data_IF_837020417277
#
_entry.id   IF_837020417277
#
_cell.length_a   1.000
_cell.length_b   1.000
_cell.length_c   1.000
_cell.angle_alpha   90.00
_cell.angle_beta   90.00
_cell.angle_gamma   90.00
#
_symmetry.space_group_name_H-M   'P 1'
#
loop_
_entity.id
_entity.type
_entity.pdbx_description
1 polymer ?
#
# COMPACT_ATOMS: atom_id res chain seq x y z
N UNK A 1 12.47 14.89 -12.58
CA UNK A 1 13.09 14.96 -11.27
C UNK A 1 11.25 14.48 -10.64
N UNK A 2 10.91 13.49 -10.09
CA UNK A 2 9.80 13.19 -9.34
C UNK A 2 9.37 14.15 -8.28
N UNK A 3 8.02 14.35 -8.22
CA UNK A 3 7.31 15.55 -7.88
C UNK A 3 6.06 14.70 -6.61
N UNK A 4 5.61 13.62 -7.15
CA UNK A 4 4.54 12.97 -5.71
C UNK A 4 4.61 11.48 -6.21
N UNK A 5 5.48 10.57 -4.90
CA UNK A 5 5.31 9.27 -4.92
C UNK A 5 4.62 8.85 -4.01
N UNK A 6 3.98 7.67 -4.62
CA UNK A 6 2.84 6.49 -4.22
C UNK A 6 4.45 5.69 -3.62
N UNK A 7 3.40 5.10 -2.10
CA UNK A 7 4.00 4.44 -1.19
C UNK A 7 2.94 2.92 -0.83
N UNK A 8 2.62 2.11 -1.37
CA UNK A 8 2.15 1.38 -0.85
C UNK A 8 2.73 0.31 -0.06
N UNK A 9 2.02 0.15 1.04
CA UNK A 9 2.71 -0.43 2.46
C UNK A 9 1.46 -1.66 2.88
N UNK A 10 2.16 -2.88 3.72
CA UNK A 10 1.54 -3.31 4.21
C UNK A 10 1.75 -3.68 5.59
N UNK A 11 2.65 -2.95 6.07
CA UNK A 11 3.23 -2.96 7.44
C UNK A 11 4.32 -3.67 7.32
N UNK A 12 4.93 -4.90 6.57
CA UNK A 12 5.86 -5.66 6.70
C UNK A 12 7.38 -4.54 6.67
N UNK A 13 8.20 -5.41 6.88
CA UNK A 13 9.59 -5.00 7.55
C UNK A 13 9.99 -4.22 6.30
N UNK A 14 9.80 -5.42 5.13
CA UNK A 14 9.89 -4.96 3.72
C UNK A 14 9.54 -3.34 3.01
N UNK A 15 8.16 -3.20 3.58
CA UNK A 15 7.37 -2.24 3.21
C UNK A 15 8.12 -0.99 3.73
N UNK A 16 8.31 -1.27 5.29
CA UNK A 16 9.27 -0.15 6.01
C UNK A 16 10.43 0.38 5.38
N UNK A 17 11.35 -0.67 5.01
CA UNK A 17 12.27 0.14 4.21
C UNK A 17 12.02 0.70 2.59
N UNK A 18 11.11 0.32 2.02
CA UNK A 18 10.50 1.06 1.33
C UNK A 18 10.06 2.08 1.04
N UNK A 19 9.21 2.19 2.51
CA UNK A 19 8.73 3.67 2.99
C UNK A 19 9.96 5.00 3.04
N UNK A 20 11.02 4.20 4.09
CA UNK A 20 12.61 4.46 4.37
C UNK A 20 13.13 5.61 2.98
N UNK A 21 13.46 4.24 1.73
CA UNK A 21 13.88 4.67 0.76
C UNK A 21 13.21 5.82 0.32
N UNK A 22 11.91 6.02 0.11
CA UNK A 22 11.01 6.96 -1.12
C UNK A 22 11.02 7.97 0.25
N UNK A 23 10.80 8.17 1.13
CA UNK A 23 10.79 9.10 1.90
C UNK A 23 12.18 10.22 1.72
N UNK A 24 13.36 9.25 2.22
CA UNK A 24 14.97 9.94 1.13
C UNK A 24 14.59 10.78 0.27
N UNK A 25 14.25 9.94 -1.15
CA UNK A 25 14.08 10.32 -1.78
C UNK A 25 13.28 11.69 -2.12
N UNK A 26 12.12 11.30 -1.59
CA UNK A 26 11.05 12.89 -1.35
C UNK A 26 11.91 13.59 -0.77
N UNK A 27 12.47 13.94 0.01
CA UNK A 27 13.14 15.30 0.96
C UNK A 27 14.44 15.62 -0.18
N UNK A 28 15.11 14.52 -0.91
CA UNK A 28 16.06 14.68 -1.58
C UNK A 28 15.69 16.34 -2.94
N UNK A 29 14.48 15.46 -3.37
CA UNK A 29 13.71 15.59 -4.34
C UNK A 29 12.99 16.79 -4.40
N UNK A 30 12.13 17.08 -2.91
CA UNK A 30 11.42 17.82 -2.98
C UNK A 30 9.70 17.44 -3.12
N UNK A 31 9.52 16.16 -3.76
CA UNK A 31 8.46 15.62 -3.72
C UNK A 31 7.50 15.36 -2.27
N UNK A 32 6.23 15.29 -2.67
CA UNK A 32 5.55 14.79 -1.91
C UNK A 32 5.07 13.58 -1.65
N UNK A 33 4.49 13.03 -0.78
CA UNK A 33 4.32 11.34 -1.02
C UNK A 33 2.99 11.17 -0.52
N UNK A 34 2.27 9.92 -0.95
CA UNK A 34 1.26 9.17 -0.82
C UNK A 34 1.21 7.94 -0.48
N UNK A 35 1.10 7.34 0.88
CA UNK A 35 1.13 6.32 1.68
C UNK A 35 -0.15 5.61 1.25
N UNK A 36 -0.49 4.17 0.61
CA UNK A 36 -1.70 3.49 0.75
C UNK A 36 -1.31 1.99 1.34
N UNK A 37 -2.48 1.71 1.98
CA UNK A 37 -2.83 1.02 2.55
C UNK A 37 -3.95 -0.30 1.71
N UNK A 38 -3.97 -1.17 0.75
CA UNK A 38 -4.38 -1.83 0.23
C UNK A 38 -5.55 -2.85 1.21
N UNK A 39 -6.44 -2.69 1.23
CA UNK A 39 -7.34 -3.89 2.03
C UNK A 39 -8.24 -4.74 1.66
N UNK A 40 -8.15 -5.94 1.60
CA UNK A 40 -8.60 -7.35 0.70
C UNK A 40 -10.17 -6.97 0.71
N UNK A 41 -10.61 -7.29 -0.22
CA UNK A 41 -12.40 -7.56 -0.54
C UNK A 41 -12.69 -8.14 1.21
N UNK A 42 -14.07 -7.70 1.59
CA UNK A 42 -14.54 -8.90 2.15
C UNK A 42 -15.25 -10.18 1.77
N UNK A 43 -15.14 -11.22 1.81
CA UNK A 43 -15.75 -12.71 1.66
C UNK A 43 -16.35 -13.06 2.42
N UNK A 44 -18.16 -12.98 2.56
CA UNK A 44 -18.39 -13.97 3.35
C UNK A 44 -18.11 -15.28 3.11
N UNK A 45 -18.03 -16.13 4.18
CA UNK A 45 -17.95 -17.80 4.14
C UNK A 45 -18.83 -18.08 3.67
N UNK A 46 -18.70 -18.96 2.39
CA UNK A 46 -20.44 -19.34 2.13
C UNK A 46 -20.71 -20.93 2.34
N UNK A 47 -19.96 -21.26 3.68
CA UNK A 47 -20.29 -22.80 4.52
C UNK A 47 -21.66 -22.27 5.07
N UNK A 48 -22.43 -23.33 5.19
CA UNK A 48 -23.82 -23.42 5.26
C UNK A 48 -23.61 -24.14 6.76
N UNK A 49 -22.41 -24.21 7.51
CA UNK A 49 -22.37 -24.59 8.89
C UNK A 49 -22.30 -23.67 9.89
N UNK A 50 -22.30 -22.38 9.58
CA UNK A 50 -21.88 -21.31 10.78
C UNK A 50 -22.71 -20.59 10.38
N UNK A 51 -23.49 -19.99 11.79
CA UNK A 51 -24.71 -18.59 11.35
C UNK A 51 -23.80 -17.49 10.96
N UNK A 52 -24.95 -17.35 10.14
CA UNK A 52 -24.35 -15.94 9.19
C UNK A 52 -24.04 -14.82 10.24
N UNK A 53 -24.84 -14.47 11.20
CA UNK A 53 -24.24 -13.69 12.79
C UNK A 53 -23.38 -13.64 13.13
N UNK A 54 -22.47 -14.48 13.22
CA UNK A 54 -21.58 -14.85 13.92
C UNK A 54 -19.74 -13.95 12.55
N UNK A 55 -20.37 -13.72 11.72
CA UNK A 55 -19.66 -12.65 10.43
C UNK A 55 -19.94 -11.19 10.74
N UNK A 56 -18.70 -10.31 10.65
CA UNK A 56 -18.96 -8.96 10.51
C UNK A 56 -20.29 -8.81 9.72
N UNK A 57 -20.66 -7.71 9.59
CA UNK A 57 -21.71 -6.62 8.35
C UNK A 57 -20.42 -6.15 7.52
N UNK A 58 -20.96 -6.02 6.49
CA UNK A 58 -20.29 -5.12 5.11
C UNK A 58 -19.33 -4.03 5.82
N UNK A 59 -20.39 -3.24 6.64
CA UNK A 59 -20.44 -2.00 7.49
C UNK A 59 -19.02 -1.93 8.38
N UNK A 60 -19.19 -3.00 9.59
CA UNK A 60 -18.53 -3.38 10.35
C UNK A 60 -16.72 -3.93 9.69
N UNK A 61 -16.82 -4.48 8.53
CA UNK A 61 -15.53 -4.56 8.04
C UNK A 61 -14.94 -3.60 7.66
N UNK A 62 -15.64 -2.63 7.02
CA UNK A 62 -15.27 -1.60 6.15
C UNK A 62 -14.32 -0.33 7.76
N UNK A 63 -15.36 -0.54 8.72
CA UNK A 63 -14.72 0.03 9.92
C UNK A 63 -13.65 -0.45 10.27
N UNK A 64 -13.68 -1.80 10.73
CA UNK A 64 -12.19 -2.44 11.28
C UNK A 64 -11.08 -2.40 10.28
N UNK A 65 -11.61 -2.19 8.89
CA UNK A 65 -10.73 -1.96 7.48
C UNK A 65 -9.68 -0.84 7.69
N UNK A 66 -10.73 0.55 8.25
CA UNK A 66 -9.92 1.67 8.06
C UNK A 66 -9.22 2.25 9.55
N UNK A 67 -9.51 0.99 10.75
CA UNK A 67 -8.47 1.18 11.76
C UNK A 67 -7.50 0.31 11.43
N UNK A 68 -7.57 -0.36 10.53
CA UNK A 68 -6.38 -1.19 10.60
C UNK A 68 -5.48 -0.45 9.28
N UNK A 69 -5.78 0.13 8.33
CA UNK A 69 -5.19 1.16 7.86
C UNK A 69 -4.39 1.87 8.40
N UNK A 70 -5.27 2.89 9.27
CA UNK A 70 -4.63 3.64 10.46
C UNK A 70 -3.29 3.24 11.20
N UNK A 71 -3.20 2.04 11.62
CA UNK A 71 -2.25 1.79 12.23
C UNK A 71 -0.77 0.96 11.22
N UNK A 72 -1.37 0.89 10.19
CA UNK A 72 -0.31 0.27 8.62
C UNK A 72 0.29 1.53 8.21
N UNK A 73 -0.34 2.70 8.22
CA UNK A 73 -0.07 4.29 7.67
C UNK A 73 0.49 4.42 8.56
N UNK A 74 0.64 4.52 9.70
CA UNK A 74 1.22 5.20 10.67
C UNK A 74 2.79 5.13 10.63
N UNK A 75 3.53 4.00 10.18
CA UNK A 75 4.61 4.35 9.86
C UNK A 75 5.02 5.40 8.41
N UNK A 76 4.27 5.03 7.60
CA UNK A 76 4.45 6.52 6.55
C UNK A 76 4.35 7.45 7.31
N UNK A 77 3.23 8.08 8.04
CA UNK A 77 2.81 9.60 8.37
C UNK A 77 4.58 9.87 9.60
N UNK A 78 4.72 8.84 10.50
CA UNK A 78 5.65 9.07 11.23
C UNK A 78 7.13 9.38 10.30
N UNK A 79 7.51 8.35 9.72
CA UNK A 79 9.05 8.40 8.36
C UNK A 79 9.00 10.33 7.83
N UNK A 80 7.76 10.30 7.26
CA UNK A 80 7.62 11.83 6.48
C UNK A 80 7.64 12.97 7.30
N UNK A 81 6.71 12.84 8.85
CA UNK A 81 6.93 14.40 9.96
C UNK A 81 8.52 13.85 10.25
N UNK A 82 9.42 12.95 10.55
CA UNK A 82 10.25 13.00 10.79
C UNK A 82 11.33 13.50 10.03
N UNK A 83 11.26 13.51 8.69
CA UNK A 83 11.87 13.77 7.59
C UNK A 83 11.04 15.11 6.97
N UNK A 84 10.85 15.95 7.61
CA UNK A 84 9.75 17.19 7.10
C UNK A 84 8.93 17.54 5.22
N UNK A 85 8.50 15.87 5.40
CA UNK A 85 8.33 15.43 3.93
C UNK A 85 6.85 15.56 3.81
N UNK A 86 5.88 16.09 2.70
CA UNK A 86 5.04 16.99 2.75
C UNK A 86 3.94 15.38 2.40
N UNK A 87 3.01 14.83 2.99
CA UNK A 87 2.13 13.38 2.70
C UNK A 87 0.84 13.80 3.11
N UNK A 88 0.06 12.73 1.94
CA UNK A 88 -1.16 12.11 2.48
C UNK A 88 -1.50 10.43 2.65
N UNK A 89 -2.30 10.56 3.27
CA UNK A 89 -2.59 8.96 3.67
C UNK A 89 -4.02 8.36 2.97
N UNK A 90 -3.91 7.11 2.28
CA UNK A 90 -5.54 6.94 1.85
C UNK A 90 -4.98 5.42 1.67
N UNK A 91 -6.61 4.90 1.84
CA UNK A 91 -6.64 3.57 1.97
C UNK A 91 -7.76 3.23 0.94
N UNK A 92 -7.87 1.96 0.60
CA UNK A 92 -8.81 1.28 -0.23
C UNK A 92 -9.08 -0.50 -0.16
N UNK A 93 -10.37 -0.27 -0.57
CA UNK A 93 -10.82 -2.27 -0.42
C UNK A 93 -11.17 -2.44 -2.07
N UNK A 94 -9.97 -3.69 -2.48
CA UNK A 94 -10.05 -4.22 -3.90
C UNK A 94 -9.25 -5.55 -3.58
N UNK A 95 -9.96 -6.47 -3.92
CA UNK A 95 -9.52 -8.21 -4.40
C UNK A 95 -8.20 -8.62 -4.47
N UNK A 96 -7.71 -6.92 -5.55
CA UNK A 96 -6.31 -6.95 -6.61
C UNK A 96 -5.84 -5.75 -5.95
N UNK A 97 -4.62 -5.98 -5.01
CA UNK A 97 -4.05 -4.52 -4.65
C UNK A 97 -3.23 -3.66 -5.55
N UNK A 98 -3.01 -4.44 -6.29
CA UNK A 98 -2.22 -3.95 -7.90
C UNK A 98 -3.13 -2.77 -8.55
N UNK A 99 -4.57 -3.13 -8.10
CA UNK A 99 -5.43 -2.13 -9.41
C UNK A 99 -5.65 -1.18 -8.88
N UNK A 100 -5.69 -1.12 -7.47
CA UNK A 100 -5.80 0.27 -6.04
C UNK A 100 -4.52 0.80 -6.46
N UNK A 101 -3.40 0.19 -6.43
CA UNK A 101 -2.12 1.04 -6.42
C UNK A 101 -2.25 1.76 -8.17
N UNK A 102 -2.25 0.98 -8.87
CA UNK A 102 -2.29 2.06 -10.08
C UNK A 102 -3.58 3.14 -10.36
N UNK A 103 -4.72 2.62 -9.84
CA UNK A 103 -5.79 3.70 -9.74
C UNK A 103 -5.87 4.74 -9.23
N UNK A 104 -4.94 4.50 -7.19
CA UNK A 104 -4.58 5.51 -7.01
C UNK A 104 -3.14 6.33 -7.48
N UNK A 105 -2.52 5.91 -7.68
CA UNK A 105 -1.48 6.61 -8.66
C UNK A 105 -1.75 7.51 -9.51
N UNK A 106 -2.21 7.30 -10.40
CA UNK A 106 -3.33 8.20 -11.52
C UNK A 106 -4.09 8.73 -10.97
N UNK A 107 -4.96 8.62 -10.36
CA UNK A 107 -6.31 9.24 -9.66
C UNK A 107 -4.97 10.64 -9.17
N UNK A 108 -4.60 10.22 -8.16
CA UNK A 108 -3.37 11.64 -7.41
C UNK A 108 -2.46 12.02 -8.11
N UNK A 109 -2.09 11.90 -9.59
CA UNK A 109 -1.26 12.38 -9.88
C UNK A 109 0.05 12.14 -10.21
N UNK A 110 -0.02 11.29 -9.33
CA UNK A 110 1.67 10.50 -8.96
C UNK A 110 2.75 10.04 -10.21
N UNK A 111 3.79 10.44 -10.46
CA UNK A 111 4.65 10.53 -10.98
C UNK A 111 5.60 9.09 -10.57
N UNK A 112 5.94 8.68 -9.71
CA UNK A 112 6.61 7.27 -9.58
C UNK A 112 5.90 6.37 -8.10
N UNK A 113 6.05 5.31 -8.89
CA UNK A 113 5.81 4.27 -7.53
C UNK A 113 6.76 3.13 -6.93
N UNK A 114 6.61 3.75 -5.59
CA UNK A 114 8.00 3.16 -4.86
C UNK A 114 7.40 1.73 -3.29
N UNK A 115 7.92 0.93 -3.83
CA UNK A 115 7.07 -0.28 -3.05
C UNK A 115 8.21 -1.34 -2.66
N UNK A 116 8.02 -2.59 -2.12
CA UNK A 116 8.94 -3.39 -1.61
C UNK A 116 8.84 -4.53 -2.72
N UNK A 117 9.39 -5.19 -3.01
CA UNK A 117 9.94 -6.50 -3.70
C UNK A 117 8.60 -7.21 -3.32
N UNK A 118 8.35 -7.90 -2.09
CA UNK A 118 7.63 -8.43 -1.93
C UNK A 118 6.38 -7.68 -0.72
N UNK A 119 5.66 -8.50 -0.19
CA UNK A 119 5.57 -8.45 1.15
C UNK A 119 5.16 -9.22 2.11
N UNK A 120 3.95 -9.19 3.16
CA UNK A 120 3.46 -10.00 4.37
C UNK A 120 4.12 -11.72 3.62
N UNK A 121 3.13 -11.93 2.68
CA UNK A 121 3.36 -13.50 2.37
C UNK A 121 4.52 -13.78 1.32
N UNK A 122 5.46 -13.02 0.89
CA UNK A 122 6.29 -12.90 -0.01
C UNK A 122 7.42 -14.67 0.93
N UNK A 123 7.41 -15.29 0.00
CA UNK A 123 8.35 -16.32 0.54
C UNK A 123 10.11 -15.66 0.10
N UNK A 124 11.02 -15.80 1.66
CA UNK A 124 12.38 -15.57 1.09
C UNK A 124 13.30 -15.78 0.17
N UNK A 125 12.34 -16.93 -0.96
CA UNK A 125 13.37 -17.55 -2.58
C UNK A 125 12.53 -16.98 -3.34
N UNK A 126 11.39 -15.80 -3.20
CA UNK A 126 11.19 -15.17 -4.11
C UNK A 126 11.80 -14.25 -4.64
N UNK A 127 12.25 -13.96 -5.92
CA UNK A 127 12.41 -12.72 -6.37
C UNK A 127 11.99 -11.89 -6.69
N UNK A 128 10.50 -11.74 -6.93
CA UNK A 128 9.69 -11.10 -6.71
C UNK A 128 8.62 -11.58 -6.60
N UNK A 129 7.73 -10.78 -5.61
CA UNK A 129 5.92 -10.78 -4.68
C UNK A 129 5.21 -10.65 -6.20
N UNK A 130 4.19 -11.55 -6.06
CA UNK A 130 3.15 -11.08 -7.37
C UNK A 130 2.19 -9.73 -7.54
N UNK A 131 2.26 -9.08 -6.44
CA UNK A 131 1.80 -7.81 -6.68
C UNK A 131 2.64 -6.77 -7.19
N UNK A 132 3.82 -6.97 -6.98
CA UNK A 132 4.77 -6.30 -7.28
C UNK A 132 5.42 -6.46 -8.82
N UNK A 133 5.12 -7.59 -9.17
CA UNK A 133 5.22 -8.37 -10.85
C UNK A 133 3.98 -7.31 -11.58
N UNK A 134 3.08 -7.82 -11.16
CA UNK A 134 1.54 -7.01 -11.47
C UNK A 134 1.76 -5.29 -11.56
N UNK A 135 2.04 -4.35 -10.60
CA UNK A 135 1.76 -3.22 -10.70
C UNK A 135 3.38 -2.68 -12.16
N UNK A 136 4.37 -3.33 -11.71
CA UNK A 136 5.46 -3.79 -13.13
C UNK A 136 4.72 -3.72 -14.53
N UNK A 137 4.23 -4.91 -14.72
CA UNK A 137 3.48 -5.01 -15.79
C UNK A 137 2.60 -4.11 -16.34
N UNK A 138 1.85 -3.73 -15.55
CA UNK A 138 0.53 -2.99 -16.00
C UNK A 138 1.14 -1.41 -15.69
N UNK A 139 1.94 -0.92 -14.81
CA UNK A 139 2.06 0.92 -14.58
C UNK A 139 2.69 1.21 -15.89
N UNK A 140 1.98 2.19 -16.55
CA UNK A 140 2.38 3.40 -17.13
C UNK A 140 3.11 4.53 -16.62
N UNK A 141 3.70 4.10 -15.59
CA UNK A 141 4.68 4.77 -14.38
C UNK A 141 5.69 4.12 -14.18
N UNK A 142 7.05 5.41 -14.19
CA UNK A 142 8.76 4.28 -12.72
C UNK A 142 8.59 3.65 -12.15
N UNK A 143 8.49 2.40 -11.65
CA UNK A 143 8.49 1.73 -10.25
C UNK A 143 10.07 1.33 -10.15
N UNK A 144 9.71 2.01 -8.12
CA UNK A 144 11.26 1.61 -7.65
C UNK A 144 10.85 0.59 -6.58
N UNK A 145 11.83 -0.77 -7.13
CA UNK A 145 11.24 -1.43 -6.62
C UNK A 145 12.73 -1.70 -5.32
N UNK A 146 12.50 -1.77 -3.99
CA UNK A 146 13.03 -2.16 -2.78
C UNK A 146 13.44 -3.28 -2.21
N UNK A 147 14.24 -4.12 -2.26
CA UNK A 147 14.87 -5.39 -1.47
C UNK A 147 15.53 -5.43 0.16
#
# INVERSE_FOLDING_TARGET
MYRHILVPTDGSDLAKKAIASAVALAKDTGAKLTGLYAVPEYIPPVDAMVPVYQFPSKDEYERQAAIEAELVLKDVAEACTAANVPFELTHGIDSHPYRLILAQAKARGCDLICMSSHGRRGLVAMILGSETQKVLTHSDLPVLVIR
#
